data_IF_001917832330
#
_entry.id   IF_001917832330
#
_cell.length_a   1.000
_cell.length_b   1.000
_cell.length_c   1.000
_cell.angle_alpha   90.00
_cell.angle_beta   90.00
_cell.angle_gamma   90.00
#
_symmetry.space_group_name_H-M   'P 1'
#
loop_
_entity.id
_entity.type
_entity.pdbx_description
1 polymer ?
#
# COMPACT_ATOMS: atom_id res chain seq x y z
N UNK A 1 -8.81 -24.79 2.56
CA UNK A 1 -8.36 -23.85 3.85
C UNK A 1 -9.98 -23.82 4.29
N UNK A 2 -10.28 -24.15 5.81
CA UNK A 2 -11.54 -23.54 6.31
C UNK A 2 -11.63 -22.08 7.17
N UNK A 3 -9.89 -21.58 7.74
CA UNK A 3 -9.84 -20.12 7.67
C UNK A 3 -8.99 -19.89 7.07
N UNK A 4 -9.25 -18.16 6.85
CA UNK A 4 -8.13 -17.42 5.97
C UNK A 4 -7.95 -16.49 6.38
N UNK A 5 -6.94 -15.54 6.73
CA UNK A 5 -6.46 -14.19 7.09
C UNK A 5 -6.38 -13.06 6.27
N UNK A 6 -7.27 -11.73 6.07
CA UNK A 6 -6.29 -10.69 4.97
C UNK A 6 -6.01 -9.70 6.26
N UNK A 7 -5.40 -9.09 5.83
CA UNK A 7 -4.64 -7.65 6.39
C UNK A 7 -4.53 -6.88 5.62
N UNK A 8 -5.02 -5.44 6.18
CA UNK A 8 -5.22 -4.41 5.07
C UNK A 8 -4.62 -2.99 6.02
N UNK A 9 -4.13 -2.05 5.50
CA UNK A 9 -3.70 -0.79 6.14
C UNK A 9 -5.06 -0.29 6.10
N UNK A 10 -5.17 0.69 7.57
CA UNK A 10 -6.48 1.25 7.74
C UNK A 10 -6.64 2.63 6.54
N UNK A 11 -8.18 2.25 6.17
CA UNK A 11 -8.51 3.03 4.99
C UNK A 11 -8.46 2.44 3.64
N UNK A 12 -7.73 1.43 3.35
CA UNK A 12 -7.03 0.97 2.30
C UNK A 12 -8.18 -0.51 2.23
N UNK A 13 -8.64 -0.86 1.27
CA UNK A 13 -9.11 -2.20 0.76
C UNK A 13 -8.73 -3.13 -0.19
N UNK A 14 -7.19 -3.08 -0.30
CA UNK A 14 -6.33 -4.09 -1.20
C UNK A 14 -5.75 -5.38 -0.27
N UNK A 15 -6.38 -5.47 0.61
CA UNK A 15 -5.72 -6.67 1.44
C UNK A 15 -6.87 -7.82 0.61
N UNK A 16 -5.96 -9.01 0.38
CA UNK A 16 -6.83 -10.00 -0.55
C UNK A 16 -6.26 -11.29 0.11
N UNK A 17 -7.22 -12.68 -0.19
CA UNK A 17 -6.63 -13.93 0.46
C UNK A 17 -7.17 -14.73 -0.88
N UNK A 18 -6.36 -15.69 -1.24
CA UNK A 18 -7.14 -16.52 -2.24
C UNK A 18 -7.16 -18.34 -1.18
N UNK A 19 -8.71 -18.75 -1.86
CA UNK A 19 -8.98 -20.12 -1.35
C UNK A 19 -8.92 -20.91 -2.68
N UNK A 20 -8.07 -21.83 -3.01
CA UNK A 20 -8.52 -23.40 -3.98
C UNK A 20 -9.31 -24.06 -3.52
N UNK A 21 -10.13 -24.73 -3.90
CA UNK A 21 -11.11 -25.49 -3.66
C UNK A 21 -10.82 -26.57 -4.28
N UNK A 22 -10.34 -27.96 -4.11
CA UNK A 22 -9.58 -28.64 -4.26
C UNK A 22 -10.55 -30.28 -4.46
N UNK A 23 -11.84 -29.60 -4.43
CA UNK A 23 -12.52 -31.03 -4.87
C UNK A 23 -14.45 -30.13 -5.06
N UNK A 24 -15.10 -31.30 -5.39
CA UNK A 24 -16.31 -30.84 -5.58
C UNK A 24 -16.78 -31.13 -7.20
N UNK A 25 -17.56 -30.62 -7.62
CA UNK A 25 -17.95 -30.46 -9.21
C UNK A 25 -17.82 -29.41 -10.42
N UNK A 26 -17.10 -28.62 -9.50
CA UNK A 26 -17.10 -27.51 -10.50
C UNK A 26 -18.01 -26.55 -10.24
N UNK A 27 -18.13 -24.79 -11.39
CA UNK A 27 -19.23 -24.70 -11.25
C UNK A 27 -19.29 -23.58 -9.70
N UNK A 28 -18.44 -23.41 -9.56
CA UNK A 28 -18.46 -22.52 -7.79
C UNK A 28 -19.30 -21.14 -8.36
N UNK A 29 -19.47 -21.06 -7.08
CA UNK A 29 -20.38 -19.74 -6.37
C UNK A 29 -19.72 -19.45 -5.47
N UNK A 30 -19.72 -18.42 -4.66
CA UNK A 30 -19.29 -17.71 -3.80
C UNK A 30 -20.00 -17.28 -3.49
N UNK A 31 -20.90 -16.68 -1.53
CA UNK A 31 -21.44 -15.53 -1.10
C UNK A 31 -21.04 -15.34 0.35
N UNK A 32 -20.35 -13.85 0.41
CA UNK A 32 -20.38 -13.64 1.82
C UNK A 32 -21.38 -13.37 2.66
N UNK A 33 -21.61 -13.43 3.87
CA UNK A 33 -22.91 -13.27 4.98
C UNK A 33 -22.65 -11.65 5.14
N UNK A 34 -21.46 -11.13 5.35
CA UNK A 34 -20.87 -9.66 5.23
C UNK A 34 -19.88 -9.45 4.50
N UNK A 35 -20.49 -8.54 3.70
CA UNK A 35 -19.82 -8.25 2.76
C UNK A 35 -19.30 -6.97 2.71
N UNK A 36 -19.33 -5.99 3.70
CA UNK A 36 -18.92 -5.24 4.41
C UNK A 36 -17.59 -5.23 4.91
N UNK A 37 -17.62 -6.81 5.60
CA UNK A 37 -16.37 -7.16 6.16
C UNK A 37 -15.23 -7.65 5.26
N UNK A 38 -15.77 -8.61 4.25
CA UNK A 38 -15.11 -9.28 3.29
C UNK A 38 -15.94 -9.77 1.74
N UNK A 39 -15.78 -9.52 1.33
CA UNK A 39 -16.43 -9.77 -0.45
C UNK A 39 -15.61 -10.83 -1.02
N UNK A 40 -16.75 -10.97 -2.09
CA UNK A 40 -15.70 -12.24 -3.24
C UNK A 40 -15.34 -11.26 -4.53
N UNK A 41 -14.23 -11.18 -4.35
CA UNK A 41 -13.71 -10.26 -5.25
C UNK A 41 -13.69 -11.23 -6.91
N UNK A 42 -13.34 -12.45 -7.08
CA UNK A 42 -13.35 -12.82 -8.11
C UNK A 42 -13.03 -14.58 -7.78
N UNK A 43 -13.85 -15.38 -9.47
CA UNK A 43 -13.67 -17.02 -9.25
C UNK A 43 -13.18 -16.88 -10.42
N UNK A 44 -12.16 -17.88 -10.15
CA UNK A 44 -11.86 -18.69 -12.05
C UNK A 44 -11.28 -20.01 -11.53
N UNK A 45 -11.90 -20.62 -12.21
CA UNK A 45 -11.75 -21.92 -12.26
C UNK A 45 -12.18 -22.51 -10.42
N UNK A 46 -11.45 -23.19 -10.15
CA UNK A 46 -11.49 -23.56 -8.70
C UNK A 46 -10.70 -22.28 -7.81
N UNK A 47 -9.98 -21.13 -8.23
CA UNK A 47 -9.64 -20.25 -7.37
C UNK A 47 -10.64 -19.04 -7.10
N UNK A 48 -10.70 -18.89 -5.66
CA UNK A 48 -11.69 -17.81 -5.03
C UNK A 48 -10.77 -16.61 -4.08
N UNK A 49 -10.67 -15.47 -4.76
CA UNK A 49 -9.85 -14.39 -3.99
C UNK A 49 -11.15 -13.74 -3.68
N UNK A 50 -10.79 -13.58 -2.65
CA UNK A 50 -11.59 -12.78 -0.88
C UNK A 50 -10.76 -11.50 -1.06
N UNK A 51 -11.69 -10.02 -0.78
CA UNK A 51 -11.14 -9.27 -0.96
C UNK A 51 -11.38 -8.40 0.79
N UNK A 52 -10.90 -8.04 1.60
CA UNK A 52 -10.89 -7.32 2.53
C UNK A 52 -11.91 -5.49 2.24
N UNK A 53 -12.79 -5.84 2.70
CA UNK A 53 -13.76 -4.76 3.37
C UNK A 53 -13.24 -3.51 4.68
N UNK A 54 -13.53 -4.34 5.25
CA UNK A 54 -13.90 -3.66 7.05
C UNK A 54 -13.30 -4.86 8.04
N UNK A 55 -12.56 -4.09 9.17
CA UNK A 55 -12.01 -5.33 10.24
C UNK A 55 -13.44 -5.96 10.82
N UNK A 56 -13.13 -7.01 11.20
CA UNK A 56 -14.23 -7.93 11.45
C UNK A 56 -13.92 -9.59 10.78
N UNK A 57 -14.92 -10.46 11.26
CA UNK A 57 -15.63 -12.06 10.51
C UNK A 57 -16.25 -11.80 9.80
N UNK A 58 -16.45 -12.48 8.51
CA UNK A 58 -17.07 -12.93 7.83
C UNK A 58 -17.18 -14.49 7.61
N UNK A 59 -18.22 -15.13 6.95
CA UNK A 59 -18.22 -16.52 6.45
C UNK A 59 -18.66 -16.56 5.10
N UNK A 60 -17.75 -16.99 4.14
CA UNK A 60 -18.06 -16.92 2.84
C UNK A 60 -18.01 -18.52 2.31
N UNK A 61 -19.55 -18.84 1.99
CA UNK A 61 -20.32 -20.23 1.66
C UNK A 61 -19.77 -20.19 -0.05
N UNK A 62 -19.39 -21.21 -0.07
CA UNK A 62 -18.78 -21.90 -1.18
C UNK A 62 -20.09 -23.11 -1.83
N UNK A 63 -20.34 -22.99 -3.29
CA UNK A 63 -21.26 -24.05 -3.16
C UNK A 63 -21.10 -24.16 -4.86
N UNK A 64 -20.56 -25.52 -5.10
CA UNK A 64 -20.28 -26.26 -6.55
C UNK A 64 -21.74 -26.40 -7.17
N UNK A 65 -21.83 -26.87 -8.76
CA UNK A 65 -22.89 -26.78 -9.64
C UNK A 65 -24.16 -27.53 -8.77
N UNK A 66 -23.77 -28.68 -8.31
CA UNK A 66 -24.16 -30.01 -7.72
C UNK A 66 -25.13 -29.58 -6.28
N UNK A 67 -24.86 -28.20 -5.87
CA UNK A 67 -25.30 -27.80 -4.73
C UNK A 67 -24.86 -28.28 -3.25
N UNK A 68 -23.56 -28.69 -3.91
CA UNK A 68 -22.39 -29.56 -2.51
C UNK A 68 -21.98 -28.14 -2.02
N UNK A 69 -22.20 -27.51 -0.57
CA UNK A 69 -21.72 -26.64 0.05
C UNK A 69 -20.43 -26.31 1.25
N UNK A 70 -19.48 -25.52 1.13
CA UNK A 70 -18.80 -25.38 2.23
C UNK A 70 -18.60 -24.11 2.36
N UNK A 71 -17.81 -24.01 3.82
CA UNK A 71 -17.69 -22.28 4.42
C UNK A 71 -16.80 -22.28 4.65
N UNK A 72 -15.80 -21.13 4.37
CA UNK A 72 -14.57 -20.72 4.82
C UNK A 72 -14.41 -19.28 5.98
N UNK A 73 -14.45 -19.44 6.69
CA UNK A 73 -13.99 -18.35 7.97
C UNK A 73 -13.04 -17.64 7.35
N UNK A 74 -13.28 -16.16 7.31
CA UNK A 74 -12.57 -14.88 6.82
C UNK A 74 -12.60 -14.01 8.20
N UNK A 75 -11.14 -13.87 8.64
CA UNK A 75 -11.24 -12.66 9.34
C UNK A 75 -9.96 -11.40 9.27
N UNK A 76 -10.87 -10.73 8.95
CA UNK A 76 -10.40 -9.37 8.23
C UNK A 76 -9.61 -7.88 9.48
N UNK A 77 -8.50 -8.15 9.10
CA UNK A 77 -7.23 -6.81 10.23
C UNK A 77 -7.58 -5.72 9.08
N UNK A 78 -7.22 -5.19 10.29
CA UNK A 78 -6.41 -3.56 9.44
C UNK A 78 -5.37 -3.42 10.66
N UNK A 79 -4.33 -2.24 10.14
CA UNK A 79 -3.29 -2.16 10.69
C UNK A 79 -3.05 -0.84 10.44
N UNK A 80 -2.28 -0.10 11.47
CA UNK A 80 -1.81 1.74 11.09
C UNK A 80 -0.31 1.42 10.89
N UNK A 81 0.12 -0.16 11.15
CA UNK A 81 1.61 -0.15 10.69
C UNK A 81 1.87 0.23 9.04
N UNK A 82 2.69 1.06 8.92
CA UNK A 82 3.03 1.46 7.51
C UNK A 82 3.37 0.71 6.47
N UNK A 83 4.46 -0.09 7.19
CA UNK A 83 5.44 -1.22 6.44
C UNK A 83 6.18 -2.29 7.49
N UNK A 84 5.75 -3.83 7.16
CA UNK A 84 6.17 -4.87 7.23
C UNK A 84 7.80 -4.94 7.93
N UNK A 85 8.24 -5.76 8.28
CA UNK A 85 9.98 -5.73 8.17
C UNK A 85 10.07 -6.27 6.85
N UNK A 86 9.17 -7.34 6.31
CA UNK A 86 9.38 -7.95 4.89
C UNK A 86 9.37 -6.97 3.59
N UNK A 87 8.19 -6.06 4.06
CA UNK A 87 8.01 -4.88 3.14
C UNK A 87 9.25 -4.21 3.20
N UNK A 88 9.78 -3.60 4.33
CA UNK A 88 11.16 -3.19 4.53
C UNK A 88 12.34 -3.73 3.59
N UNK A 89 12.58 -5.01 4.13
CA UNK A 89 13.81 -5.81 3.69
C UNK A 89 13.63 -5.64 2.01
N UNK A 90 12.31 -5.85 1.45
CA UNK A 90 12.30 -6.11 0.15
C UNK A 90 12.31 -4.49 -0.88
N UNK A 91 12.44 -3.48 -0.37
CA UNK A 91 12.46 -2.14 -0.03
C UNK A 91 13.75 -2.03 -0.38
N UNK A 92 14.77 -2.25 0.72
CA UNK A 92 16.04 -2.11 0.83
C UNK A 92 16.96 -2.95 -0.13
N UNK A 93 16.06 -3.85 -0.74
CA UNK A 93 16.82 -4.94 -1.74
C UNK A 93 16.87 -4.75 -3.32
N UNK A 94 15.75 -3.50 -3.54
CA UNK A 94 15.90 -3.13 -4.63
C UNK A 94 16.97 -1.70 -4.64
N UNK A 95 17.69 -1.33 -6.20
CA UNK A 95 18.04 -0.17 -6.35
C UNK A 95 17.33 0.70 -7.59
N UNK A 96 16.27 0.06 -8.00
CA UNK A 96 15.52 0.88 -9.22
C UNK A 96 14.91 2.24 -8.44
N UNK A 97 15.39 3.11 -9.00
CA UNK A 97 14.99 4.42 -8.27
C UNK A 97 13.76 4.50 -8.70
N UNK A 98 12.94 5.16 -7.41
CA UNK A 98 11.52 5.42 -7.38
C UNK A 98 10.82 6.45 -6.30
N UNK A 99 9.67 7.16 -6.72
CA UNK A 99 8.93 7.61 -5.75
C UNK A 99 8.09 6.71 -5.65
N UNK A 100 6.92 6.62 -4.71
CA UNK A 100 5.48 6.41 -4.26
C UNK A 100 4.80 7.42 -2.91
N UNK A 101 3.77 7.66 -3.36
CA UNK A 101 3.02 7.84 -2.13
C UNK A 101 1.74 8.04 -1.90
N UNK A 102 1.10 7.01 -1.54
CA UNK A 102 -0.32 6.71 -1.70
C UNK A 102 -0.48 6.00 -3.43
N UNK A 103 -1.87 6.70 -4.05
CA UNK A 103 -1.57 6.70 -5.65
C UNK A 103 -0.31 6.80 -6.59
N UNK A 104 0.08 7.80 -5.76
CA UNK A 104 1.25 8.71 -6.76
C UNK A 104 2.25 8.04 -6.45
N UNK A 105 3.23 8.00 -8.29
CA UNK A 105 3.92 7.22 -8.11
C UNK A 105 4.54 8.15 -9.15
N UNK A 106 6.38 8.07 -9.60
CA UNK A 106 7.67 8.38 -10.17
C UNK A 106 7.60 7.85 -11.59
N UNK A 107 7.09 8.71 -12.64
CA UNK A 107 7.07 7.67 -14.04
C UNK A 107 8.61 7.76 -14.46
N UNK A 108 9.05 6.93 -15.76
CA UNK A 108 9.74 7.28 -16.81
C UNK A 108 10.50 8.37 -16.92
N UNK A 109 9.51 9.57 -17.06
CA UNK A 109 9.73 10.48 -17.56
C UNK A 109 9.79 11.80 -16.47
N UNK A 110 10.90 12.48 -16.20
CA UNK A 110 11.23 12.97 -15.02
C UNK A 110 12.17 12.90 -14.30
N UNK A 111 12.88 13.67 -13.50
CA UNK A 111 14.40 13.70 -12.84
C UNK A 111 13.61 13.52 -11.08
N UNK A 112 14.64 12.53 -10.82
CA UNK A 112 14.53 12.22 -9.21
C UNK A 112 15.82 12.69 -8.79
N UNK A 113 16.12 13.08 -7.54
CA UNK A 113 17.19 13.61 -6.92
C UNK A 113 16.80 13.97 -5.09
N UNK A 114 18.06 13.71 -4.67
CA UNK A 114 18.02 14.42 -3.42
C UNK A 114 18.68 15.62 -3.26
N UNK A 115 18.20 16.87 -2.92
CA UNK A 115 18.84 18.20 -2.82
C UNK A 115 18.00 18.82 -1.25
N UNK A 116 18.42 20.36 -1.59
CA UNK A 116 17.72 21.25 -0.95
C UNK A 116 17.01 22.11 -1.14
N UNK A 117 16.11 22.90 -0.06
CA UNK A 117 14.96 23.67 -0.65
C UNK A 117 14.53 24.44 0.49
N UNK A 118 14.63 25.72 1.06
CA UNK A 118 14.52 26.66 1.55
C UNK A 118 15.10 25.80 3.30
N UNK A 119 16.23 25.65 3.18
CA UNK A 119 16.76 25.03 3.98
C UNK A 119 16.71 23.48 4.70
N UNK A 120 15.25 22.56 3.91
CA UNK A 120 15.24 21.60 3.99
C UNK A 120 16.16 20.52 3.01
N UNK A 121 15.71 19.34 3.82
CA UNK A 121 16.48 18.14 2.60
C UNK A 121 14.98 18.12 1.45
N UNK A 122 15.23 17.99 0.37
CA UNK A 122 14.09 17.26 -0.23
C UNK A 122 14.61 16.36 -1.19
N UNK A 123 13.56 15.14 -0.84
CA UNK A 123 13.27 13.60 -1.95
C UNK A 123 12.68 14.14 -3.05
N UNK A 124 12.68 13.91 -4.23
CA UNK A 124 11.78 14.73 -4.89
C UNK A 124 11.76 13.92 -6.70
N UNK A 125 10.68 13.28 -7.46
CA UNK A 125 10.56 13.41 -8.42
C UNK A 125 9.83 14.58 -8.84
N UNK A 126 10.58 15.31 -9.62
CA UNK A 126 10.16 15.91 -10.61
C UNK A 126 9.71 16.10 -11.97
N UNK A 127 8.56 15.90 -12.88
CA UNK A 127 8.72 16.01 -14.25
C UNK A 127 8.44 17.59 -15.00
N UNK A 128 7.74 18.72 -14.02
CA UNK A 128 7.37 19.71 -14.20
C UNK A 128 6.41 20.64 -13.27
N UNK A 129 6.30 21.64 -13.22
CA UNK A 129 5.66 22.29 -12.17
C UNK A 129 4.28 21.77 -11.80
N UNK A 130 3.96 21.24 -12.99
CA UNK A 130 2.62 20.25 -13.18
C UNK A 130 2.37 18.60 -12.38
N UNK A 131 4.08 18.11 -12.49
CA UNK A 131 3.76 16.78 -12.12
C UNK A 131 4.92 16.48 -11.16
N UNK A 132 4.29 15.79 -10.18
CA UNK A 132 5.92 15.64 -9.26
C UNK A 132 5.07 15.14 -8.01
N UNK A 133 6.20 14.39 -7.24
CA UNK A 133 6.51 13.98 -5.82
C UNK A 133 7.46 14.64 -5.04
N UNK A 134 7.45 15.13 -4.19
CA UNK A 134 8.29 15.95 -3.33
C UNK A 134 8.17 15.85 -2.14
N UNK A 135 9.29 14.98 -0.98
CA UNK A 135 9.22 14.89 0.42
C UNK A 135 10.32 15.64 0.62
N UNK A 136 9.48 16.78 1.50
CA UNK A 136 10.72 17.86 2.87
C UNK A 136 11.06 16.96 3.95
N UNK A 137 12.48 17.40 4.47
CA UNK A 137 12.28 17.01 6.06
C UNK A 137 14.01 18.13 6.46
N UNK A 138 13.53 17.74 7.62
CA UNK A 138 14.80 18.82 8.30
C UNK A 138 16.17 17.52 8.46
N UNK A 139 17.10 17.70 8.75
CA UNK A 139 18.26 16.41 9.46
C UNK A 139 19.14 15.69 8.08
N UNK A 140 19.96 15.13 8.46
CA UNK A 140 21.01 14.59 7.60
C UNK A 140 20.55 13.47 7.17
N UNK A 141 21.51 13.05 5.95
CA UNK A 141 20.87 11.37 4.97
C UNK A 141 21.52 10.23 5.96
N UNK A 142 21.60 10.59 7.05
CA UNK A 142 21.65 9.23 7.70
C UNK A 142 20.75 8.10 8.27
N UNK A 143 20.49 6.96 8.45
CA UNK A 143 19.39 6.03 8.69
C UNK A 143 18.78 6.65 10.45
N UNK A 144 17.39 6.32 10.30
CA UNK A 144 16.51 7.28 11.37
C UNK A 144 15.66 7.99 10.81
N UNK A 145 14.64 8.25 11.53
CA UNK A 145 13.72 9.15 11.73
C UNK A 145 14.05 10.57 11.59
N UNK A 146 13.23 11.76 10.59
CA UNK A 146 13.57 12.84 10.38
C UNK A 146 12.50 13.92 10.82
N UNK A 147 12.75 15.05 10.86
CA UNK A 147 12.17 15.77 11.32
C UNK A 147 11.26 17.05 10.43
N UNK A 148 10.31 17.80 11.01
CA UNK A 148 9.83 18.73 9.88
C UNK A 148 9.00 18.65 8.19
N UNK A 149 8.55 17.67 8.29
CA UNK A 149 8.55 16.56 7.29
C UNK A 149 7.30 16.98 6.47
N UNK A 150 6.57 16.97 5.17
CA UNK A 150 5.81 17.06 4.88
C UNK A 150 6.03 16.49 3.09
N UNK A 151 4.96 16.08 2.42
CA UNK A 151 4.72 14.98 1.31
C UNK A 151 4.50 16.17 0.15
N UNK A 152 4.08 17.08 -0.82
CA UNK A 152 3.68 17.08 -1.98
C UNK A 152 3.25 16.07 -3.27
N UNK A 153 2.10 15.92 -3.82
CA UNK A 153 1.84 15.47 -4.84
C UNK A 153 1.03 15.78 -5.89
N UNK A 154 1.48 15.80 -6.50
CA UNK A 154 0.72 15.87 -7.92
C UNK A 154 0.86 15.38 -9.30
N UNK A 155 -0.28 14.94 -9.51
CA UNK A 155 0.17 13.21 -10.61
C UNK A 155 -0.66 13.34 -11.68
N UNK A 156 -1.50 14.22 -11.58
CA UNK A 156 -2.52 14.68 -12.46
C UNK A 156 -2.15 15.98 -13.16
N UNK A 157 -2.17 16.75 -14.93
CA UNK A 157 -1.97 17.69 -15.20
C UNK A 157 -2.79 19.03 -14.88
N UNK A 158 -3.92 18.51 -14.63
CA UNK A 158 -4.95 19.02 -15.04
C UNK A 158 -5.65 18.93 -13.79
N UNK A 159 -4.93 18.45 -12.48
CA UNK A 159 -5.57 18.09 -10.96
C UNK A 159 -4.66 19.23 -10.46
N UNK A 160 -5.08 19.03 -8.69
CA UNK A 160 -4.85 19.98 -8.31
C UNK A 160 -3.69 19.58 -7.16
N UNK A 161 -2.62 20.18 -6.82
CA UNK A 161 -1.69 19.47 -5.98
C UNK A 161 -2.43 19.63 -4.26
N UNK A 162 -1.69 18.26 -3.67
CA UNK A 162 -2.16 17.79 -1.89
C UNK A 162 -0.96 17.89 -1.66
N UNK A 163 -0.82 19.13 -0.27
CA UNK A 163 0.34 18.66 0.52
C UNK A 163 0.05 18.45 2.03
N UNK A 164 0.65 17.15 2.37
CA UNK A 164 0.25 16.03 3.52
C UNK A 164 1.27 17.10 4.81
N UNK A 165 0.95 17.77 5.77
CA UNK A 165 2.32 18.28 6.61
C UNK A 165 2.25 17.39 7.86
N UNK A 166 3.19 17.25 8.32
CA UNK A 166 4.04 16.30 9.91
C UNK A 166 3.31 14.80 9.31
N UNK A 167 4.29 14.64 8.34
CA UNK A 167 4.32 13.48 7.35
C UNK A 167 5.05 12.39 8.15
N UNK A 168 5.44 11.48 8.86
CA UNK A 168 7.15 10.50 9.28
C UNK A 168 7.63 10.26 8.10
N UNK A 169 8.80 11.08 8.25
CA UNK A 169 10.09 10.48 6.95
C UNK A 169 11.11 9.33 7.94
N UNK A 170 11.44 8.33 7.72
CA UNK A 170 12.72 7.42 8.08
C UNK A 170 13.09 6.97 6.53
N UNK A 171 14.70 7.52 7.07
CA UNK A 171 15.66 7.17 6.11
C UNK A 171 16.14 5.53 6.49
N UNK A 172 16.00 4.34 5.63
CA UNK A 172 16.26 3.24 6.07
C UNK A 172 17.37 2.66 5.71
N UNK A 173 18.13 3.24 4.69
CA UNK A 173 19.05 2.92 4.26
C UNK A 173 20.38 4.31 3.35
N UNK A 174 21.17 4.45 3.87
CA UNK A 174 21.91 4.91 2.60
C UNK A 174 23.11 4.55 1.97
N UNK A 175 23.49 4.51 0.91
CA UNK A 175 24.83 4.13 0.49
C UNK A 175 25.82 5.04 -0.12
N UNK A 176 26.66 4.71 -1.17
CA UNK A 176 27.75 5.96 -1.72
C UNK A 176 26.55 6.79 -2.93
N UNK A 177 25.72 6.05 -3.23
CA UNK A 177 24.91 6.20 -4.59
C UNK A 177 23.37 6.49 -4.62
N UNK A 178 22.87 6.29 -3.60
CA UNK A 178 21.44 6.07 -3.04
C UNK A 178 21.04 5.94 -1.82
N UNK A 179 19.54 6.60 -1.59
CA UNK A 179 18.76 6.59 -0.03
C UNK A 179 17.73 5.99 -0.37
N UNK A 180 17.08 5.00 0.58
CA UNK A 180 15.89 4.57 0.97
C UNK A 180 15.13 5.05 1.66
N UNK A 181 14.13 5.88 1.43
CA UNK A 181 13.32 6.59 2.97
C UNK A 181 11.79 6.00 2.77
N UNK A 182 11.15 6.27 4.11
CA UNK A 182 10.00 5.61 3.81
C UNK A 182 9.11 7.05 4.17
N UNK A 183 7.87 6.97 4.28
CA UNK A 183 7.15 8.21 4.29
C UNK A 183 5.63 7.68 4.82
N UNK A 184 5.02 8.02 5.68
CA UNK A 184 3.63 7.84 6.57
C UNK A 184 2.94 8.96 7.05
N UNK A 185 1.71 9.17 7.05
CA UNK A 185 0.58 9.60 7.90
C UNK A 185 -0.62 8.94 8.41
N UNK A 186 -1.41 9.11 9.52
CA UNK A 186 -2.15 8.36 9.62
C UNK A 186 -3.13 9.49 10.03
N UNK A 187 -4.43 9.84 8.71
CA UNK A 187 -5.35 11.30 9.28
C UNK A 187 -6.42 10.62 8.89
N UNK A 188 -7.53 11.23 9.13
CA UNK A 188 -8.98 10.85 9.12
C UNK A 188 -8.95 9.66 9.00
N UNK A 189 -8.86 8.51 9.44
CA UNK A 189 -8.06 7.12 9.84
C UNK A 189 -8.30 6.19 8.67
N UNK A 190 -7.48 7.46 7.76
CA UNK A 190 -6.83 6.88 6.65
C UNK A 190 -5.39 6.61 6.72
N UNK A 191 -4.32 5.78 6.27
CA UNK A 191 -3.07 5.88 6.66
C UNK A 191 -2.73 5.97 5.12
N UNK A 192 -1.75 7.28 4.68
CA UNK A 192 -1.21 7.45 3.48
C UNK A 192 0.23 7.04 3.89
N UNK A 193 0.87 6.41 2.82
CA UNK A 193 2.30 6.08 2.77
C UNK A 193 3.07 6.10 1.62
N UNK A 194 4.03 5.80 1.50
CA UNK A 194 5.01 5.34 0.39
C UNK A 194 6.36 5.70 1.21
N UNK A 195 7.59 5.52 -0.11
CA UNK A 195 8.46 5.63 -0.16
C UNK A 195 9.47 5.80 -1.12
N UNK A 196 10.81 6.52 -1.36
CA UNK A 196 11.61 6.57 -2.10
C UNK A 196 12.84 6.01 -2.47
N UNK A 197 13.95 5.30 -3.40
CA UNK A 197 15.40 4.97 -3.73
C UNK A 197 15.52 6.39 -4.61
N UNK A 198 16.29 7.24 -3.92
CA UNK A 198 16.59 7.67 -4.91
C UNK A 198 18.64 8.09 -5.05
#
# INVERSE_FOLDING_TARGET
KEEVNVSMKVGHTDGTAVVTVTGGNGGYEAVSDHEDIAEVHSIVDSVITIRGVGNGTAMITIKDKMGLTKTVKVTVTTTDIPFTDEEKASIMASTEPIMVFDDGRSRQYGSMRIGQEDGKRIAEWNYSDYLYLKCWFTGDLTVGMKAESKVGVKTDYWGESTTYEGVNVEIIKVSDTQVWGLMWLLKDNYLHYGYFIL
#
